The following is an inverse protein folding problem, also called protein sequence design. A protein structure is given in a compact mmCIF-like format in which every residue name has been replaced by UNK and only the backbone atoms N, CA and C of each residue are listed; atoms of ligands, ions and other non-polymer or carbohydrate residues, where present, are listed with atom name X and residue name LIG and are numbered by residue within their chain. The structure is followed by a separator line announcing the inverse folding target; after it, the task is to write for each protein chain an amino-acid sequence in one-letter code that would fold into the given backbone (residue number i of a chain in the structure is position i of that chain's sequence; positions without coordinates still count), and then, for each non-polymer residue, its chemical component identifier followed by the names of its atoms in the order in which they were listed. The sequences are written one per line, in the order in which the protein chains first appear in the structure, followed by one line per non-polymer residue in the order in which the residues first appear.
data_IF_921268323611
#
_entry.id   IF_921268323611
#
_cell.length_a   1.000
_cell.length_b   1.000
_cell.length_c   1.000
_cell.angle_alpha   90.00
_cell.angle_beta   90.00
_cell.angle_gamma   90.00
#
_symmetry.space_group_name_H-M   'P 1'
#
loop_
_entity.id
_entity.type
_entity.pdbx_description
1 polymer ?
#
# COMPACT_ATOMS: atom_id res chain seq x y z
N UNK A 1 10.08 2.59 21.55
CA UNK A 1 10.99 2.92 21.10
C UNK A 1 11.22 3.13 19.75
N UNK A 2 11.48 2.05 19.22
CA UNK A 2 11.29 1.58 17.73
C UNK A 2 10.01 2.28 16.55
N UNK A 3 8.58 2.18 17.59
CA UNK A 3 7.44 2.71 16.75
C UNK A 3 6.98 4.36 16.77
N UNK A 4 8.00 5.10 17.91
CA UNK A 4 7.99 6.27 18.37
C UNK A 4 9.35 6.91 17.06
N UNK A 5 10.15 6.22 16.96
CA UNK A 5 11.48 6.28 16.03
C UNK A 5 10.73 6.88 14.19
N UNK A 6 9.95 5.32 14.29
CA UNK A 6 9.60 5.24 12.85
C UNK A 6 8.29 6.24 12.61
N UNK A 7 7.48 6.47 13.42
CA UNK A 7 6.88 7.37 13.12
C UNK A 7 7.52 8.69 13.42
N UNK A 8 8.17 9.60 13.66
CA UNK A 8 9.30 10.80 13.71
C UNK A 8 10.14 10.43 12.20
N UNK A 9 10.43 9.65 11.79
CA UNK A 9 11.08 9.15 10.82
C UNK A 9 10.00 9.66 9.15
N UNK A 10 9.16 9.20 9.56
CA UNK A 10 7.86 8.90 8.68
C UNK A 10 8.08 7.82 7.87
N UNK A 11 8.55 6.94 8.40
CA UNK A 11 8.84 5.36 7.77
C UNK A 11 7.57 4.67 8.58
N UNK A 12 7.90 3.17 7.69
CA UNK A 12 7.42 2.06 8.32
C UNK A 12 8.19 1.68 9.32
N UNK A 13 7.71 0.79 10.34
CA UNK A 13 8.84 -0.14 11.32
C UNK A 13 9.06 -0.98 10.76
N UNK A 14 8.88 -2.19 9.61
CA UNK A 14 9.45 -3.06 8.79
C UNK A 14 10.56 -2.26 8.13
N UNK A 15 10.05 -1.13 7.62
CA UNK A 15 11.18 -0.31 7.49
C UNK A 15 12.34 -0.03 8.39
N UNK A 16 12.05 0.65 9.48
CA UNK A 16 13.30 1.13 10.28
C UNK A 16 14.46 0.29 10.93
N UNK A 17 12.61 -1.39 10.69
CA UNK A 17 13.75 -2.66 11.46
C UNK A 17 14.72 -3.51 10.15
N UNK A 18 14.77 -2.86 9.58
CA UNK A 18 15.58 -3.55 7.96
C UNK A 18 14.96 -5.13 7.71
N UNK A 19 13.26 -5.00 8.12
CA UNK A 19 12.69 -6.42 7.60
C UNK A 19 12.24 -5.97 6.02
N UNK A 20 12.35 -4.74 5.38
CA UNK A 20 11.94 -4.51 4.08
C UNK A 20 12.81 -3.33 3.77
N UNK A 21 13.12 -3.20 2.48
CA UNK A 21 13.66 -1.93 1.52
C UNK A 21 12.61 -1.28 1.30
N UNK A 22 11.50 -1.82 1.47
CA UNK A 22 10.31 -1.09 0.59
C UNK A 22 9.93 0.38 1.59
N UNK A 23 10.22 1.66 1.01
CA UNK A 23 9.49 2.74 1.68
C UNK A 23 8.22 2.69 1.42
N UNK A 24 7.06 2.22 2.53
CA UNK A 24 5.93 2.98 2.09
C UNK A 24 5.90 3.89 2.32
N UNK A 25 5.15 4.65 1.01
CA UNK A 25 4.25 6.13 0.76
C UNK A 25 3.31 6.14 1.85
N UNK A 26 3.28 6.82 2.95
CA UNK A 26 1.57 6.52 3.98
C UNK A 26 0.88 7.21 3.42
N UNK A 27 0.54 8.24 2.35
CA UNK A 27 -0.30 8.74 1.40
C UNK A 27 -1.24 6.87 0.92
N UNK A 28 -0.37 6.02 0.77
CA UNK A 28 -0.57 5.23 0.19
C UNK A 28 -1.18 4.10 0.95
N UNK A 29 -0.79 3.71 2.07
CA UNK A 29 -1.13 3.36 3.26
C UNK A 29 -2.41 3.68 3.63
N UNK A 30 -2.03 4.87 3.55
CA UNK A 30 -3.75 5.41 4.14
C UNK A 30 -5.14 5.45 3.42
N UNK A 31 -4.48 4.92 2.14
CA UNK A 31 -6.26 5.15 0.93
C UNK A 31 -6.00 3.07 1.11
N UNK A 32 -5.20 2.61 1.21
CA UNK A 32 -6.00 1.36 1.46
C UNK A 32 -6.24 0.88 2.81
N UNK A 33 -5.81 1.57 4.19
CA UNK A 33 -6.89 1.54 5.13
C UNK A 33 -8.34 1.94 4.69
N UNK A 34 -8.70 2.81 3.84
CA UNK A 34 -9.75 3.52 4.02
C UNK A 34 -10.43 2.52 2.89
N UNK A 35 -9.55 1.94 1.68
CA UNK A 35 -10.58 0.76 1.42
C UNK A 35 -11.05 -0.58 2.23
N UNK A 36 -10.07 -0.85 2.85
CA UNK A 36 -10.50 -1.93 4.01
C UNK A 36 -11.53 -1.58 5.02
N UNK A 37 -11.92 -0.14 5.00
CA UNK A 37 -12.96 0.27 5.94
C UNK A 37 -14.17 0.24 4.97
N UNK A 38 -14.18 0.12 3.57
CA UNK A 38 -15.65 -0.17 2.81
C UNK A 38 -16.37 -1.26 3.26
N UNK A 39 -17.78 -1.12 2.80
CA UNK A 39 -18.31 -2.26 2.77
C UNK A 39 -17.80 -3.64 1.54
N UNK A 40 -18.38 -4.48 1.79
CA UNK A 40 -17.53 -5.85 1.18
C UNK A 40 -17.53 -6.05 -0.34
N UNK A 41 -18.58 -5.24 -0.69
CA UNK A 41 -19.30 -5.19 -2.31
C UNK A 41 -17.92 -3.90 -3.06
N UNK A 42 -18.48 -2.58 -2.10
CA UNK A 42 -17.55 -1.95 -2.35
C UNK A 42 -15.99 -2.04 -2.73
N UNK A 43 -15.93 -2.55 -1.76
CA UNK A 43 -14.07 -2.93 -1.73
C UNK A 43 -13.93 -3.88 -2.62
N UNK A 44 -14.72 -5.59 -3.28
CA UNK A 44 -14.62 -6.16 -3.47
C UNK A 44 -14.26 -5.35 -5.80
N UNK A 45 -15.33 -4.52 -5.91
CA UNK A 45 -15.34 -3.12 -7.42
C UNK A 45 -14.01 -2.67 -7.14
N UNK A 46 -13.32 -1.96 -6.14
CA UNK A 46 -12.47 -1.14 -5.73
C UNK A 46 -10.98 -2.41 -6.10
N UNK A 47 -10.94 -3.64 -5.28
CA UNK A 47 -9.78 -4.19 -5.88
C UNK A 47 -9.87 -5.23 -7.25
N UNK A 48 -10.75 -5.25 -8.10
CA UNK A 48 -11.25 -5.64 -9.26
C UNK A 48 -10.90 -4.46 -10.27
N UNK A 49 -10.66 -3.09 -9.64
CA UNK A 49 -10.65 -2.34 -11.03
C UNK A 49 -8.79 -1.61 -10.79
N UNK A 50 -8.10 -2.02 -9.56
CA UNK A 50 -6.78 -2.27 -9.08
C UNK A 50 -5.92 -3.41 -9.68
N UNK A 51 -6.66 -4.28 -9.43
CA UNK A 51 -5.90 -5.70 -10.24
C UNK A 51 -5.77 -5.58 -12.03
N UNK A 52 -7.29 -5.06 -12.40
CA UNK A 52 -7.38 -4.78 -13.79
C UNK A 52 -6.20 -4.02 -14.18
N UNK A 53 -6.01 -2.59 -13.69
CA UNK A 53 -5.02 -1.50 -14.25
C UNK A 53 -3.96 -2.29 -13.80
N UNK A 54 -3.27 -3.02 -13.10
CA UNK A 54 -2.67 -3.51 -12.34
C UNK A 54 -2.17 -4.33 -13.62
N UNK A 55 -3.08 -5.52 -13.95
CA UNK A 55 -2.54 -6.62 -15.00
C UNK A 55 -2.30 -5.45 -16.38
N UNK A 56 -2.60 -4.68 -16.66
CA UNK A 56 -2.94 -4.14 -18.14
C UNK A 56 -1.66 -3.20 -18.11
N UNK A 57 -0.78 -2.16 -17.09
CA UNK A 57 0.40 -1.81 -16.84
C UNK A 57 1.23 -2.69 -16.84
N UNK A 58 1.21 -4.44 -16.56
CA UNK A 58 2.24 -5.03 -16.40
C UNK A 58 2.56 -5.66 -17.95
N UNK A 59 1.77 -6.48 -18.33
CA UNK A 59 1.16 -5.93 -20.01
C UNK A 59 2.21 -4.94 -20.88
N UNK A 60 2.01 -4.20 -20.41
CA UNK A 60 2.58 -2.85 -21.55
C UNK A 60 4.18 -2.51 -21.27
N UNK A 61 4.72 -2.93 -20.18
CA UNK A 61 5.56 -2.83 -19.67
C UNK A 61 6.73 -3.97 -20.25
N UNK A 62 6.07 -5.32 -20.85
CA UNK A 62 6.93 -6.37 -21.27
C UNK A 62 6.52 -6.44 -23.19
N UNK A 63 5.90 -5.07 -23.74
CA UNK A 63 5.52 -4.98 -24.79
C UNK A 63 6.38 -3.74 -25.43
#
# INVERSE_FOLDING_TARGET
MATQLAEALEVSLDYLVGSTDILLDKNIVAKILDIQKLKENDRQHVFALLDAFLKQTKLQSIL
#
